data_IF_421891611780
#
_entry.id   IF_421891611780
#
_cell.length_a   1.000
_cell.length_b   1.000
_cell.length_c   1.000
_cell.angle_alpha   90.00
_cell.angle_beta   90.00
_cell.angle_gamma   90.00
#
_symmetry.space_group_name_H-M   'P 1'
#
loop_
_entity.id
_entity.type
_entity.pdbx_description
1 polymer ?
#
# COMPACT_ATOMS: atom_id res chain seq x y z
N UNK A 1 11.99 -10.87 6.19
CA UNK A 1 12.02 -9.78 7.11
C UNK A 1 10.83 -8.65 7.12
N UNK A 2 10.00 -9.24 8.06
CA UNK A 2 8.53 -8.69 8.29
C UNK A 2 8.65 -6.89 8.75
N UNK A 3 9.24 -5.99 7.51
CA UNK A 3 8.73 -4.54 7.40
C UNK A 3 7.40 -4.21 7.60
N UNK A 4 6.85 -4.78 8.40
CA UNK A 4 5.21 -4.12 8.80
C UNK A 4 6.02 -3.12 9.49
N UNK A 5 5.28 -1.59 9.55
CA UNK A 5 5.43 -0.70 9.95
C UNK A 5 4.98 -0.99 11.53
N UNK A 6 5.93 -0.53 12.47
CA UNK A 6 5.62 -0.84 13.84
C UNK A 6 4.48 0.55 14.18
N UNK A 7 2.61 0.03 14.42
CA UNK A 7 1.65 1.08 14.35
C UNK A 7 1.96 1.63 15.58
N UNK A 8 1.64 3.22 15.71
CA UNK A 8 1.44 3.23 17.46
C UNK A 8 0.22 2.74 17.77
N UNK A 9 0.79 3.13 19.39
CA UNK A 9 -0.64 2.45 20.24
C UNK A 9 -1.93 3.41 19.80
N UNK A 10 -1.72 4.51 19.38
CA UNK A 10 -3.12 4.93 19.17
C UNK A 10 -4.02 4.65 17.96
N UNK A 11 -3.34 4.46 16.81
CA UNK A 11 -3.30 3.67 15.88
C UNK A 11 -4.27 2.45 16.27
N UNK A 12 -3.77 1.69 16.68
CA UNK A 12 -4.44 0.55 17.24
C UNK A 12 -5.45 0.27 17.99
N UNK A 13 -5.68 1.60 19.26
CA UNK A 13 -6.81 2.04 20.02
C UNK A 13 -8.18 2.91 18.44
N UNK A 14 -7.36 3.23 17.65
CA UNK A 14 -8.74 3.66 16.34
C UNK A 14 -9.16 2.27 15.46
N UNK A 15 -8.55 0.98 16.10
CA UNK A 15 -8.55 -0.27 14.92
C UNK A 15 -8.15 0.12 13.63
N UNK A 16 -7.12 1.36 13.39
CA UNK A 16 -6.10 1.18 12.16
C UNK A 16 -5.28 0.27 11.78
N UNK A 17 -5.30 -0.38 10.66
CA UNK A 17 -4.81 -1.56 10.49
C UNK A 17 -3.64 -1.36 9.21
N UNK A 18 -2.50 -1.73 8.72
CA UNK A 18 -1.65 -1.74 7.85
C UNK A 18 -1.55 -3.01 7.09
N UNK A 19 -1.81 -2.94 5.97
CA UNK A 19 -1.90 -4.31 5.08
C UNK A 19 -0.74 -4.70 4.53
N UNK A 20 0.32 -3.78 4.62
CA UNK A 20 1.85 -3.89 3.90
C UNK A 20 1.74 -2.57 3.08
N UNK A 21 0.65 -2.04 2.44
CA UNK A 21 0.52 -0.49 1.49
C UNK A 21 0.06 0.36 2.05
N UNK A 22 -1.32 0.37 2.51
CA UNK A 22 -1.93 1.08 2.97
C UNK A 22 -2.47 0.81 4.75
N UNK A 23 -2.65 1.64 5.23
CA UNK A 23 -3.65 1.69 6.75
C UNK A 23 -5.03 1.99 6.43
N UNK A 24 -5.57 1.10 7.25
CA UNK A 24 -7.18 0.85 6.77
C UNK A 24 -7.97 1.24 8.10
N UNK A 25 -8.65 2.23 7.80
CA UNK A 25 -9.56 3.08 8.95
C UNK A 25 -11.15 2.18 8.75
N UNK A 26 -12.16 1.61 9.37
CA UNK A 26 -13.46 1.44 9.11
C UNK A 26 -13.19 0.30 7.96
N UNK A 27 -13.84 1.26 6.98
CA UNK A 27 -13.90 0.75 5.51
C UNK A 27 -13.44 1.35 4.34
N UNK A 28 -12.55 2.48 4.91
CA UNK A 28 -11.45 3.52 4.20
C UNK A 28 -10.03 2.80 4.10
N UNK A 29 -9.08 3.27 3.14
CA UNK A 29 -8.10 2.82 2.97
C UNK A 29 -7.46 4.17 2.54
N UNK A 30 -6.19 4.54 3.36
CA UNK A 30 -5.34 5.76 3.13
C UNK A 30 -3.52 5.27 3.12
N UNK A 31 -3.18 5.92 2.03
CA UNK A 31 -1.56 5.98 2.28
C UNK A 31 -0.58 6.38 3.29
N UNK A 32 -1.15 7.39 3.92
CA UNK A 32 -0.64 7.44 4.98
C UNK A 32 -1.05 7.75 6.57
N UNK A 33 -0.27 6.84 7.62
CA UNK A 33 -1.05 7.04 8.72
C UNK A 33 -1.39 8.05 9.58
N UNK A 34 -0.88 9.13 8.99
CA UNK A 34 -1.49 10.74 9.56
C UNK A 34 -2.99 10.56 8.97
N UNK A 35 -3.32 10.77 7.58
CA UNK A 35 -4.39 11.17 6.97
C UNK A 35 -5.89 9.66 7.53
N UNK A 36 -5.30 8.61 8.09
CA UNK A 36 -5.95 7.70 8.67
C UNK A 36 -6.28 8.38 10.42
N UNK A 37 -5.57 8.35 10.73
CA UNK A 37 -5.29 9.29 12.44
C UNK A 37 -6.17 10.57 12.51
N UNK A 38 -5.90 11.27 11.47
CA UNK A 38 -7.47 12.25 11.63
C UNK A 38 -8.32 12.41 11.00
N UNK A 39 -8.56 11.46 9.77
CA UNK A 39 -10.03 10.85 9.68
C UNK A 39 -10.50 10.26 10.95
N UNK A 40 -9.65 9.13 12.16
CA UNK A 40 -10.23 8.43 12.84
C UNK A 40 -10.83 9.76 14.15
N UNK A 41 -9.57 10.63 14.26
CA UNK A 41 -10.12 12.02 15.22
C UNK A 41 -11.54 12.47 15.15
N UNK A 42 -11.74 12.79 13.80
CA UNK A 42 -12.54 13.81 13.47
C UNK A 42 -14.42 12.35 13.71
N UNK A 43 -14.03 11.53 12.67
CA UNK A 43 -15.18 10.49 13.07
C UNK A 43 -15.70 10.18 14.21
N UNK A 44 -14.85 9.95 15.22
CA UNK A 44 -15.24 9.79 16.38
C UNK A 44 -15.71 11.06 17.24
N UNK A 45 -15.22 12.55 17.16
CA UNK A 45 -15.85 13.81 17.30
C UNK A 45 -16.77 14.01 16.72
N UNK A 46 -17.54 13.35 15.72
CA UNK A 46 -18.87 13.63 14.71
C UNK A 46 -19.99 13.48 16.26
N UNK A 47 -20.96 13.88 16.33
CA UNK A 47 -21.94 13.71 17.15
C UNK A 47 -23.22 12.19 16.24
N UNK A 48 -23.73 11.26 17.29
CA UNK A 48 -23.86 10.00 16.61
C UNK A 48 -22.79 9.31 15.82
N UNK A 49 -21.77 9.29 15.80
CA UNK A 49 -21.11 8.04 15.48
C UNK A 49 -21.20 6.63 16.57
N UNK A 50 -21.14 5.93 15.05
CA UNK A 50 -21.47 4.45 16.15
C UNK A 50 -19.89 3.63 15.07
N UNK A 51 -19.48 2.96 15.66
CA UNK A 51 -18.42 2.07 15.38
C UNK A 51 -19.38 0.68 14.74
N UNK A 52 -18.74 0.40 13.72
CA UNK A 52 -19.10 -0.71 12.56
C UNK A 52 -18.77 -1.86 13.64
N UNK A 53 -19.34 -2.78 13.75
CA UNK A 53 -19.07 -4.26 14.66
C UNK A 53 -18.73 -5.33 13.44
N UNK A 54 -18.75 -4.82 12.11
CA UNK A 54 -18.49 -5.24 11.04
C UNK A 54 -16.96 -5.98 11.28
N UNK A 55 -16.72 -7.21 11.18
CA UNK A 55 -15.36 -7.86 10.94
C UNK A 55 -14.66 -7.69 9.63
N UNK A 56 -13.49 -6.51 10.16
CA UNK A 56 -13.23 -5.92 9.24
C UNK A 56 -11.82 -6.94 8.99
N UNK A 57 -12.28 -7.64 7.24
CA UNK A 57 -11.01 -8.49 6.97
C UNK A 57 -10.29 -8.05 5.85
N UNK A 58 -9.57 -7.39 6.22
CA UNK A 58 -8.54 -6.82 5.33
C UNK A 58 -7.44 -7.40 5.05
N UNK A 59 -7.15 -7.62 3.67
CA UNK A 59 -6.47 -9.46 3.39
C UNK A 59 -5.11 -8.62 3.44
N UNK A 60 -4.61 -8.92 4.21
CA UNK A 60 -2.51 -8.43 4.46
C UNK A 60 -2.39 -8.59 3.12
N UNK A 61 -2.09 -7.80 2.20
CA UNK A 61 -1.35 -7.41 0.72
C UNK A 61 0.08 -8.48 1.10
N UNK A 62 0.51 -9.05 0.62
CA UNK A 62 1.37 -9.78 0.05
C UNK A 62 2.70 -9.56 -0.57
N UNK A 63 2.33 -8.54 -1.14
CA UNK A 63 4.01 -7.89 -1.97
C UNK A 63 3.63 -9.13 -3.23
N UNK A 64 4.37 -8.38 -4.05
CA UNK A 64 4.53 -9.17 -5.48
C UNK A 64 5.04 -10.70 -5.09
N UNK A 65 4.41 -11.63 -5.89
CA UNK A 65 4.88 -12.86 -6.16
C UNK A 65 6.30 -12.90 -6.57
N UNK A 66 6.61 -14.61 -5.97
CA UNK A 66 8.12 -14.38 -6.87
C UNK A 66 8.02 -14.72 -8.48
N UNK A 67 7.07 -15.28 -8.94
CA UNK A 67 6.54 -14.88 -10.38
C UNK A 67 6.49 -13.56 -10.94
N UNK A 68 5.38 -12.73 -10.51
CA UNK A 68 5.91 -11.39 -10.60
C UNK A 68 7.15 -10.89 -10.18
N UNK A 69 8.14 -10.62 -9.43
CA UNK A 69 9.27 -10.47 -9.24
C UNK A 69 10.32 -10.56 -10.31
N UNK A 70 10.07 -12.12 -10.77
CA UNK A 70 10.80 -12.36 -12.46
C UNK A 70 10.64 -11.37 -13.37
N UNK A 71 9.28 -11.22 -13.33
CA UNK A 71 8.71 -10.25 -14.82
C UNK A 71 9.47 -8.79 -14.51
N UNK A 72 9.25 -8.37 -13.12
CA UNK A 72 9.67 -6.97 -13.24
C UNK A 72 11.11 -6.86 -13.16
N UNK A 73 11.85 -7.81 -12.79
CA UNK A 73 13.45 -7.61 -13.42
C UNK A 73 14.42 -7.90 -14.42
N UNK A 74 13.11 -8.41 -15.00
CA UNK A 74 12.90 -8.72 -16.90
C UNK A 74 12.73 -7.59 -17.65
N UNK A 75 11.88 -6.79 -16.78
CA UNK A 75 11.52 -5.41 -17.68
C UNK A 75 12.07 -4.10 -17.34
N UNK A 76 13.01 -4.37 -15.83
CA UNK A 76 13.84 -3.25 -14.79
C UNK A 76 12.74 -2.36 -13.92
N UNK A 77 11.84 -3.27 -13.84
CA UNK A 77 10.81 -2.75 -12.58
C UNK A 77 10.97 -3.03 -11.46
N UNK A 78 11.17 -1.81 -10.41
CA UNK A 78 11.73 -2.59 -9.05
C UNK A 78 10.13 -1.72 -8.05
N UNK A 79 10.36 -2.54 -7.30
CA UNK A 79 8.92 -2.33 -6.18
C UNK A 79 9.74 -2.04 -4.89
N UNK A 80 9.14 -0.68 -4.53
CA UNK A 80 9.39 0.04 -3.12
C UNK A 80 7.93 0.56 -2.76
N UNK A 81 7.95 0.28 -0.90
CA UNK A 81 7.54 1.27 -0.59
C UNK A 81 6.08 1.10 -0.57
N UNK A 82 5.55 -0.37 -1.36
CA UNK A 82 4.52 -0.20 -1.54
C UNK A 82 3.91 0.35 -3.16
N UNK A 83 5.11 0.42 -3.91
CA UNK A 83 4.65 1.17 -5.78
C UNK A 83 6.00 0.58 -6.49
N UNK A 84 5.45 0.59 -7.60
CA UNK A 84 6.29 -0.41 -9.01
C UNK A 84 6.80 0.96 -9.45
N UNK A 85 7.90 0.89 -9.24
CA UNK A 85 8.86 1.54 -10.14
C UNK A 85 9.40 1.63 -11.64
N UNK A 86 8.91 2.32 -12.36
CA UNK A 86 9.99 1.89 -13.81
C UNK A 86 10.87 3.20 -14.42
N UNK A 87 11.94 3.80 -14.06
CA UNK A 87 12.90 4.85 -13.99
C UNK A 87 12.29 5.95 -13.15
N UNK A 88 11.83 6.87 -13.48
CA UNK A 88 11.59 7.69 -12.53
C UNK A 88 10.10 7.83 -12.01
N UNK A 89 8.98 6.74 -12.99
CA UNK A 89 7.77 7.16 -12.74
C UNK A 89 7.07 5.89 -12.41
N UNK A 90 6.00 6.46 -11.02
CA UNK A 90 5.42 5.16 -10.15
C UNK A 90 4.38 4.96 -10.69
N UNK A 91 3.85 3.59 -10.25
CA UNK A 91 3.09 2.97 -10.68
C UNK A 91 2.14 2.44 -9.29
N UNK A 92 0.60 2.32 -9.19
CA UNK A 92 0.14 1.49 -8.40
C UNK A 92 -0.23 -0.05 -8.62
N UNK A 93 0.07 0.00 -9.74
CA UNK A 93 -0.18 -1.59 -10.51
C UNK A 93 1.00 -2.26 -11.06
N UNK A 94 1.27 -3.12 -11.15
CA UNK A 94 2.31 -3.98 -11.19
C UNK A 94 2.26 -3.80 -13.04
N UNK A 95 0.66 -4.40 -13.48
CA UNK A 95 0.30 -4.33 -15.21
C UNK A 95 0.79 -3.30 -15.35
N UNK A 96 0.62 -1.99 -15.07
CA UNK A 96 0.88 -0.83 -15.83
C UNK A 96 2.35 -0.20 -15.67
N UNK A 97 2.84 -0.66 -14.98
CA UNK A 97 4.62 -0.41 -15.22
C UNK A 97 5.03 -1.09 -16.02
N UNK A 98 4.48 -2.54 -16.18
CA UNK A 98 5.03 -3.80 -17.41
C UNK A 98 4.43 -3.42 -18.10
N UNK A 99 2.94 -3.17 -18.96
CA UNK A 99 2.88 -2.87 -19.85
C UNK A 99 3.80 -1.44 -20.83
N UNK A 100 3.61 -0.34 -19.74
CA UNK A 100 4.35 0.94 -19.83
C UNK A 100 6.06 0.31 -20.42
N UNK A 101 6.45 -0.16 -19.76
CA UNK A 101 8.18 -0.89 -20.34
C UNK A 101 8.34 -1.56 -21.14
N UNK A 102 6.88 -2.42 -21.82
CA UNK A 102 6.82 -2.97 -22.83
C UNK A 102 6.96 -1.70 -24.06
N UNK A 103 6.07 -0.68 -23.69
CA UNK A 103 6.02 1.08 -24.84
C UNK A 103 7.50 1.41 -24.99
N UNK A 104 8.67 1.40 -23.68
CA UNK A 104 9.15 1.91 -23.85
C UNK A 104 10.40 1.55 -22.80
N UNK A 105 10.99 0.39 -23.62
CA UNK A 105 11.85 -0.44 -22.97
C UNK A 105 13.42 0.07 -22.42
N UNK A 106 13.74 1.49 -23.11
CA UNK A 106 15.04 2.12 -22.60
C UNK A 106 15.03 2.87 -21.57
N UNK A 107 13.91 3.10 -20.29
CA UNK A 107 13.72 3.50 -19.07
C UNK A 107 14.21 3.01 -18.20
N UNK A 108 14.10 1.62 -18.26
CA UNK A 108 14.29 0.95 -16.81
C UNK A 108 15.72 0.74 -16.56
N UNK A 109 15.78 0.48 -14.83
CA UNK A 109 17.06 1.11 -14.23
C UNK A 109 17.34 -0.42 -14.83
N UNK A 110 19.12 -0.36 -15.12
CA UNK A 110 19.66 -1.85 -15.43
C UNK A 110 19.75 -2.86 -13.57
N UNK A 111 19.27 -3.93 -13.95
CA UNK A 111 19.47 -4.94 -12.62
C UNK A 111 20.84 -4.72 -12.01
N UNK A 112 20.54 -4.03 -11.08
CA UNK A 112 21.70 -3.85 -9.91
C UNK A 112 22.76 -5.40 -9.56
#
# INVERSE_FOLDING_TARGET
MDTSPVLPPEAAAFGISFDGRVYHYEQYSYDRLADALDYARVARARPGFREDPAPRNWKQWAGPTPEERLRMAAHGVVFEGGYYFYGPYRYDLLSAALDYARHEPGLGLPPA
#
